data_IF_333743033265
#
_entry.id   IF_333743033265
#
_cell.length_a   1.000
_cell.length_b   1.000
_cell.length_c   1.000
_cell.angle_alpha   90.00
_cell.angle_beta   90.00
_cell.angle_gamma   90.00
#
_symmetry.space_group_name_H-M   'P 1'
#
loop_
_entity.id
_entity.type
_entity.pdbx_description
1 polymer ?
#
# COMPACT_ATOMS: atom_id res chain seq x y z
N UNK A 1 9.48 -41.68 -19.73
CA UNK A 1 9.07 -42.79 -20.27
C UNK A 1 7.75 -42.57 -19.58
N UNK A 2 7.38 -42.95 -20.92
CA UNK A 2 5.64 -43.18 -20.87
C UNK A 2 5.61 -44.68 -20.77
N UNK A 3 4.70 -44.51 -19.82
CA UNK A 3 3.57 -46.10 -19.26
C UNK A 3 2.37 -46.11 -19.99
N UNK A 4 2.61 -47.55 -20.41
CA UNK A 4 1.14 -47.87 -21.29
C UNK A 4 -0.13 -48.63 -20.66
N UNK A 5 -1.18 -47.90 -21.17
CA UNK A 5 -2.17 -49.30 -20.56
C UNK A 5 -2.41 -49.81 -19.98
N UNK A 6 -3.71 -48.93 -19.77
CA UNK A 6 -4.83 -49.93 -19.08
C UNK A 6 -6.30 -50.05 -19.81
N UNK A 7 -5.94 -50.29 -21.54
CA UNK A 7 -7.37 -50.37 -21.87
C UNK A 7 -7.96 -52.30 -22.49
N UNK A 8 -7.39 -53.13 -21.46
CA UNK A 8 -7.83 -54.20 -21.57
C UNK A 8 -8.73 -54.95 -20.38
N UNK A 9 -9.21 -54.14 -19.36
CA UNK A 9 -9.74 -54.75 -18.27
C UNK A 9 -11.52 -54.83 -18.35
N UNK A 10 -12.00 -53.68 -19.79
CA UNK A 10 -13.07 -53.44 -19.89
C UNK A 10 -13.99 -54.55 -20.69
N UNK A 11 -13.36 -55.32 -21.32
CA UNK A 11 -14.24 -56.25 -21.92
C UNK A 11 -14.07 -57.68 -21.89
N UNK A 12 -13.70 -57.55 -20.47
CA UNK A 12 -14.48 -59.32 -19.92
C UNK A 12 -15.82 -59.34 -19.09
N UNK A 13 -16.05 -57.71 -18.90
CA UNK A 13 -17.52 -57.83 -18.18
C UNK A 13 -18.69 -58.10 -18.74
N UNK A 14 -18.43 -57.81 -20.15
CA UNK A 14 -19.54 -58.26 -20.83
C UNK A 14 -20.32 -59.10 -21.13
N UNK A 15 -19.56 -59.99 -21.26
CA UNK A 15 -19.33 -61.61 -21.42
C UNK A 15 -20.32 -62.50 -20.43
N UNK A 16 -20.86 -62.46 -19.34
CA UNK A 16 -21.59 -63.42 -18.47
C UNK A 16 -23.13 -62.97 -18.38
N UNK A 17 -23.88 -62.60 -18.94
CA UNK A 17 -25.37 -62.88 -19.29
C UNK A 17 -25.79 -63.52 -20.44
N UNK A 18 -25.75 -64.39 -19.97
CA UNK A 18 -26.30 -65.95 -21.18
C UNK A 18 -26.67 -67.02 -20.33
N UNK A 19 -26.81 -67.43 -18.96
CA UNK A 19 -27.10 -68.85 -18.76
C UNK A 19 -28.77 -68.88 -17.68
N UNK A 20 -29.97 -68.49 -18.76
CA UNK A 20 -31.20 -68.83 -18.21
C UNK A 20 -31.40 -70.01 -17.62
N UNK A 21 -31.18 -69.76 -16.28
CA UNK A 21 -32.20 -70.71 -15.47
C UNK A 21 -33.04 -70.23 -15.06
N UNK A 22 -34.35 -70.91 -15.40
CA UNK A 22 -35.50 -71.03 -14.81
C UNK A 22 -35.80 -71.27 -13.30
N UNK A 23 -35.18 -70.40 -12.21
CA UNK A 23 -35.22 -70.98 -10.96
C UNK A 23 -36.10 -70.08 -10.19
N UNK A 24 -37.21 -70.40 -9.67
CA UNK A 24 -38.23 -69.60 -8.89
C UNK A 24 -37.86 -68.38 -8.92
N UNK A 25 -39.44 -67.87 -9.39
CA UNK A 25 -40.15 -66.83 -9.07
C UNK A 25 -40.43 -66.07 -7.30
N UNK A 26 -38.94 -66.30 -6.73
CA UNK A 26 -38.79 -65.47 -5.84
C UNK A 26 -37.53 -64.43 -5.52
N UNK A 27 -38.14 -63.51 -6.15
CA UNK A 27 -37.52 -62.09 -5.96
C UNK A 27 -36.70 -61.77 -4.24
N UNK A 28 -36.24 -62.24 -3.90
CA UNK A 28 -35.62 -62.38 -2.08
C UNK A 28 -35.30 -60.81 -2.17
N UNK A 29 -35.96 -59.79 -1.46
CA UNK A 29 -35.75 -58.32 -1.16
C UNK A 29 -34.78 -59.07 0.02
N UNK A 30 -33.58 -59.10 -0.27
CA UNK A 30 -32.69 -59.39 1.56
C UNK A 30 -33.34 -58.37 2.25
N UNK A 31 -32.91 -58.18 3.52
CA UNK A 31 -33.22 -56.57 4.37
C UNK A 31 -31.82 -56.08 4.33
N UNK A 32 -31.00 -56.68 4.03
CA UNK A 32 -29.82 -55.65 3.55
C UNK A 32 -29.34 -54.75 2.47
N UNK A 33 -30.23 -55.15 1.64
CA UNK A 33 -29.98 -54.87 0.38
C UNK A 33 -31.06 -53.60 0.25
N UNK A 34 -32.21 -54.12 0.84
CA UNK A 34 -33.45 -53.30 1.04
C UNK A 34 -32.92 -51.05 1.85
N UNK A 35 -32.09 -52.18 3.09
CA UNK A 35 -31.73 -50.71 3.89
C UNK A 35 -30.43 -49.93 3.10
N UNK A 36 -29.69 -51.06 2.61
CA UNK A 36 -28.94 -49.92 1.13
C UNK A 36 -29.75 -49.08 0.60
N UNK A 37 -30.78 -49.92 -0.44
CA UNK A 37 -31.37 -49.13 -1.38
C UNK A 37 -32.31 -47.95 -0.64
N UNK A 38 -32.36 -47.94 0.40
CA UNK A 38 -33.31 -46.60 0.95
C UNK A 38 -32.74 -45.24 0.85
N UNK A 39 -31.85 -45.28 0.98
CA UNK A 39 -30.78 -44.06 -0.39
C UNK A 39 -31.13 -43.70 -1.57
N UNK A 40 -31.82 -44.41 -2.00
CA UNK A 40 -32.48 -43.96 -3.71
C UNK A 40 -34.15 -44.57 -3.38
N UNK A 41 -34.91 -43.61 -2.63
CA UNK A 41 -36.07 -44.18 -2.30
C UNK A 41 -36.84 -44.32 -3.58
N UNK A 42 -36.86 -43.17 -4.85
CA UNK A 42 -37.60 -43.69 -5.68
C UNK A 42 -37.50 -44.79 -6.40
N UNK A 43 -36.39 -45.46 -6.69
CA UNK A 43 -35.93 -46.65 -7.66
C UNK A 43 -36.55 -47.90 -6.81
N UNK A 44 -36.21 -47.57 -5.34
CA UNK A 44 -36.67 -48.49 -3.93
C UNK A 44 -38.50 -49.02 -3.98
N UNK A 45 -38.80 -47.62 -4.25
CA UNK A 45 -40.40 -47.67 -4.45
C UNK A 45 -41.34 -48.17 -5.56
N UNK A 46 -39.98 -48.41 -6.86
CA UNK A 46 -40.45 -48.59 -7.98
C UNK A 46 -40.21 -50.38 -8.43
N UNK A 47 -38.69 -50.83 -7.63
CA UNK A 47 -38.76 -52.15 -7.31
C UNK A 47 -39.78 -52.49 -6.51
N UNK A 48 -40.07 -52.36 -5.19
CA UNK A 48 -41.51 -52.93 -4.62
C UNK A 48 -42.97 -52.59 -5.20
N UNK A 49 -42.93 -51.80 -6.05
CA UNK A 49 -44.35 -51.99 -6.88
C UNK A 49 -44.10 -52.55 -7.66
N UNK A 50 -42.98 -53.19 -8.58
CA UNK A 50 -43.01 -54.14 -9.46
C UNK A 50 -43.33 -55.54 -8.86
N UNK A 51 -42.47 -56.06 -7.31
CA UNK A 51 -42.88 -57.26 -6.63
C UNK A 51 -44.29 -57.56 -6.49
N UNK A 52 -44.81 -56.13 -5.76
CA UNK A 52 -46.37 -56.19 -5.80
C UNK A 52 -47.15 -56.51 -6.21
N UNK A 53 -46.91 -56.45 -7.71
CA UNK A 53 -47.41 -56.78 -9.42
C UNK A 53 -47.26 -57.97 -9.69
N UNK A 54 -46.18 -58.46 -9.53
CA UNK A 54 -45.43 -60.01 -9.93
C UNK A 54 -46.10 -60.87 -8.61
N UNK A 55 -46.58 -61.05 -7.64
CA UNK A 55 -47.46 -61.25 -6.47
C UNK A 55 -48.34 -61.02 -7.23
N UNK A 56 -48.76 -60.15 -7.04
CA UNK A 56 -50.70 -60.20 -7.72
C UNK A 56 -50.89 -60.83 -9.16
N UNK A 57 -49.90 -60.85 -10.07
CA UNK A 57 -49.71 -61.84 -11.19
C UNK A 57 -49.73 -63.21 -11.24
N UNK A 58 -49.03 -63.90 -10.04
CA UNK A 58 -48.96 -65.25 -9.71
C UNK A 58 -50.23 -65.95 -8.59
N UNK A 59 -50.85 -64.92 -8.18
CA UNK A 59 -52.02 -65.20 -7.33
C UNK A 59 -53.08 -65.20 -8.64
N UNK A 60 -53.46 -64.27 -9.50
CA UNK A 60 -54.29 -64.59 -10.36
C UNK A 60 -53.86 -66.32 -11.71
N UNK A 61 -52.59 -66.53 -11.58
CA UNK A 61 -51.96 -68.13 -12.27
C UNK A 61 -51.57 -67.46 -13.91
N UNK A 62 -51.15 -66.44 -13.95
CA UNK A 62 -50.72 -65.71 -14.97
C UNK A 62 -48.70 -65.68 -14.71
N UNK A 63 -48.48 -66.93 -14.84
CA UNK A 63 -46.88 -67.31 -14.52
C UNK A 63 -45.97 -66.21 -15.86
N UNK A 64 -46.28 -65.58 -16.70
CA UNK A 64 -45.75 -65.05 -17.98
C UNK A 64 -45.63 -63.81 -16.84
N UNK A 65 -46.39 -62.77 -16.90
CA UNK A 65 -46.58 -61.59 -16.54
C UNK A 65 -46.30 -62.07 -14.62
N UNK A 66 -45.98 -62.67 -14.03
CA UNK A 66 -45.37 -63.16 -12.65
C UNK A 66 -44.12 -62.54 -13.26
N UNK A 67 -43.09 -63.35 -14.00
CA UNK A 67 -41.96 -63.66 -14.26
C UNK A 67 -41.67 -62.20 -14.79
N UNK A 68 -42.35 -61.51 -15.27
CA UNK A 68 -41.61 -60.37 -16.16
C UNK A 68 -41.67 -59.23 -15.25
N UNK A 69 -42.64 -59.16 -14.12
CA UNK A 69 -42.51 -58.10 -12.99
C UNK A 69 -41.76 -58.30 -12.27
N UNK A 70 -41.50 -59.54 -11.83
CA UNK A 70 -40.24 -60.04 -11.39
C UNK A 70 -38.60 -59.56 -11.46
N UNK A 71 -38.52 -59.82 -12.84
CA UNK A 71 -37.30 -59.62 -13.15
C UNK A 71 -37.69 -58.21 -13.22
N UNK A 72 -38.56 -57.19 -13.77
CA UNK A 72 -38.59 -55.53 -13.43
C UNK A 72 -38.49 -55.46 -12.15
N UNK A 73 -38.63 -56.29 -11.17
CA UNK A 73 -38.65 -55.86 -9.83
C UNK A 73 -37.19 -55.77 -9.19
N UNK A 74 -36.62 -56.73 -9.75
CA UNK A 74 -34.62 -57.07 -9.40
C UNK A 74 -33.84 -56.03 -10.07
N UNK A 75 -34.34 -55.79 -11.46
CA UNK A 75 -34.09 -54.68 -12.22
C UNK A 75 -33.77 -53.25 -11.79
N UNK A 76 -34.77 -53.06 -11.45
CA UNK A 76 -35.13 -51.54 -9.99
C UNK A 76 -34.49 -51.84 -9.02
N UNK A 77 -34.77 -52.96 -8.02
CA UNK A 77 -33.35 -53.22 -7.33
C UNK A 77 -32.02 -52.94 -7.23
N UNK A 78 -31.67 -53.36 -8.50
CA UNK A 78 -30.21 -52.89 -8.58
C UNK A 78 -29.86 -51.82 -9.08
N UNK A 79 -30.67 -50.88 -9.74
CA UNK A 79 -30.65 -49.64 -9.82
C UNK A 79 -30.67 -48.72 -8.91
N UNK A 80 -31.44 -49.32 -7.76
CA UNK A 80 -31.62 -48.60 -6.40
C UNK A 80 -29.86 -48.95 -5.48
N UNK A 81 -29.64 -50.06 -5.94
CA UNK A 81 -28.19 -50.26 -4.87
C UNK A 81 -27.45 -49.69 -5.42
N UNK A 82 -26.75 -49.53 -7.00
CA UNK A 82 -26.40 -48.81 -8.03
C UNK A 82 -26.27 -47.13 -7.43
N UNK A 83 -27.01 -46.88 -7.88
CA UNK A 83 -27.35 -45.49 -7.28
C UNK A 83 -27.10 -44.70 -5.75
N UNK A 84 -27.41 -45.72 -4.87
CA UNK A 84 -27.20 -45.60 -3.13
C UNK A 84 -25.24 -45.76 -3.48
N UNK A 85 -24.75 -46.45 -4.18
CA UNK A 85 -23.46 -46.70 -4.01
C UNK A 85 -22.57 -45.24 -4.63
N UNK A 86 -22.91 -44.76 -5.55
CA UNK A 86 -23.10 -43.42 -6.06
C UNK A 86 -22.96 -42.47 -5.36
N UNK A 87 -24.28 -42.26 -4.90
CA UNK A 87 -24.21 -41.11 -3.88
C UNK A 87 -23.39 -41.43 -2.73
N UNK A 88 -23.18 -42.79 -1.89
CA UNK A 88 -22.19 -42.47 -1.02
C UNK A 88 -21.07 -42.27 -1.76
N UNK A 89 -20.81 -42.48 -2.56
CA UNK A 89 -19.07 -42.17 -3.39
C UNK A 89 -19.11 -40.30 -3.59
N UNK A 90 -20.36 -40.16 -3.57
CA UNK A 90 -19.88 -38.78 -4.00
C UNK A 90 -19.97 -37.81 -2.76
N UNK A 91 -21.22 -38.39 -1.39
CA UNK A 91 -20.65 -37.89 -0.28
C UNK A 91 -19.88 -37.69 0.31
N UNK A 92 -19.21 -39.04 0.11
CA UNK A 92 -17.33 -39.65 0.90
C UNK A 92 -16.48 -37.93 -0.72
N UNK A 93 -16.92 -37.78 -1.38
CA UNK A 93 -16.03 -37.36 -2.18
C UNK A 93 -16.49 -35.52 -2.11
N UNK A 94 -17.10 -35.24 -1.57
CA UNK A 94 -17.41 -33.51 -1.24
C UNK A 94 -16.80 -33.63 0.36
N UNK A 95 -17.57 -34.71 0.54
CA UNK A 95 -16.24 -34.54 2.46
C UNK A 95 -14.71 -34.28 2.75
N UNK A 96 -14.53 -34.91 1.13
CA UNK A 96 -12.80 -34.87 1.11
C UNK A 96 -12.85 -33.21 0.28
N UNK A 97 -13.01 -32.84 -0.48
CA UNK A 97 -13.13 -31.61 -1.07
C UNK A 97 -13.18 -30.81 0.07
N UNK A 98 -14.52 -30.75 1.10
CA UNK A 98 -14.48 -29.51 2.22
C UNK A 98 -13.44 -29.54 2.87
N UNK A 99 -12.78 -30.57 2.85
CA UNK A 99 -11.40 -31.17 3.90
C UNK A 99 -10.53 -30.39 3.24
N UNK A 100 -9.95 -30.96 2.20
CA UNK A 100 -8.97 -30.06 1.39
C UNK A 100 -9.23 -28.43 1.17
N UNK A 101 -9.98 -27.81 1.06
CA UNK A 101 -10.68 -26.62 1.62
C UNK A 101 -10.36 -25.65 2.95
N UNK A 102 -10.49 -26.44 3.77
CA UNK A 102 -10.22 -26.11 5.06
C UNK A 102 -8.47 -26.49 5.06
N UNK A 103 -8.25 -27.67 4.89
CA UNK A 103 -6.49 -27.21 5.08
C UNK A 103 -5.78 -26.47 4.44
N UNK A 104 -5.87 -25.88 2.81
CA UNK A 104 -5.63 -25.16 2.15
C UNK A 104 -5.95 -23.85 2.71
N UNK A 105 -6.95 -23.11 3.29
CA UNK A 105 -6.81 -22.16 4.45
C UNK A 105 -6.67 -22.27 5.42
N UNK A 106 -6.15 -23.08 6.16
CA UNK A 106 -5.28 -22.97 7.43
C UNK A 106 -3.88 -22.97 6.95
N UNK A 107 -2.86 -23.41 5.69
CA UNK A 107 -2.43 -23.37 5.34
C UNK A 107 -1.84 -21.99 5.06
N UNK A 108 -3.00 -20.99 3.99
CA UNK A 108 -2.71 -20.25 3.72
C UNK A 108 -2.36 -18.75 4.81
N UNK A 109 -3.29 -19.00 6.17
CA UNK A 109 -2.98 -18.46 7.28
C UNK A 109 -2.16 -18.44 7.97
N UNK A 110 -1.41 -19.97 8.20
CA UNK A 110 0.06 -20.24 8.56
C UNK A 110 1.01 -19.22 8.17
N UNK A 111 1.05 -19.61 6.28
CA UNK A 111 1.73 -18.76 5.49
C UNK A 111 1.66 -16.86 5.39
N UNK A 112 0.75 -17.04 6.08
CA UNK A 112 0.29 -15.16 6.20
C UNK A 112 1.38 -14.71 7.32
N UNK A 113 0.87 -15.53 8.12
CA UNK A 113 1.32 -14.91 9.92
C UNK A 113 2.88 -15.43 9.51
N UNK A 114 3.43 -16.26 9.12
CA UNK A 114 4.77 -16.41 8.96
C UNK A 114 5.21 -15.34 8.26
N UNK A 115 4.78 -14.78 7.22
CA UNK A 115 5.67 -13.36 6.21
C UNK A 115 5.41 -12.52 7.00
N UNK A 116 4.34 -12.21 7.99
CA UNK A 116 4.00 -10.66 8.94
C UNK A 116 5.29 -11.33 9.64
N UNK A 117 5.20 -12.43 10.71
CA UNK A 117 6.56 -12.20 11.45
C UNK A 117 8.03 -11.94 10.81
N UNK A 118 7.98 -12.60 9.97
CA UNK A 118 9.35 -12.19 8.91
C UNK A 118 9.47 -10.96 8.53
N UNK A 119 8.74 -10.51 8.46
CA UNK A 119 8.67 -8.75 7.79
C UNK A 119 8.97 -8.20 9.25
N UNK A 120 8.48 -8.26 10.19
CA UNK A 120 8.25 -7.54 11.95
C UNK A 120 9.73 -7.86 12.49
N UNK A 121 10.63 -8.93 11.91
CA UNK A 121 11.99 -8.87 12.47
C UNK A 121 12.72 -8.84 11.77
N UNK A 122 12.02 -8.44 10.16
CA UNK A 122 13.36 -7.85 9.41
C UNK A 122 13.02 -6.10 9.38
N UNK A 123 12.08 -5.72 10.04
CA UNK A 123 12.00 -4.19 10.72
C UNK A 123 12.98 -3.64 11.69
N UNK A 124 12.76 -4.78 12.30
CA UNK A 124 13.72 -4.76 14.00
C UNK A 124 15.45 -4.99 13.43
N UNK A 125 15.65 -5.76 12.70
CA UNK A 125 16.91 -5.87 12.26
C UNK A 125 17.81 -4.66 11.50
N UNK A 126 15.91 -3.96 10.31
CA UNK A 126 16.40 -2.61 10.15
C UNK A 126 17.30 -1.56 10.60
N UNK A 127 16.11 -1.94 11.48
CA UNK A 127 15.78 -0.28 13.12
C UNK A 127 17.37 -0.45 13.82
N UNK A 128 17.75 -1.57 13.78
CA UNK A 128 19.59 -2.04 14.81
C UNK A 128 20.52 -1.46 13.92
N UNK A 129 20.40 -1.87 13.00
CA UNK A 129 21.43 -1.10 11.82
C UNK A 129 21.55 -0.18 11.60
N UNK A 130 20.57 0.50 11.38
CA UNK A 130 19.90 2.11 11.52
C UNK A 130 20.72 3.02 12.97
N UNK A 131 20.81 2.24 13.95
CA UNK A 131 20.82 2.81 14.85
C UNK A 131 22.54 2.57 15.02
N UNK A 132 22.93 1.70 14.57
CA UNK A 132 24.15 1.30 14.49
C UNK A 132 25.09 2.54 13.80
N UNK A 133 24.75 2.64 12.40
CA UNK A 133 24.82 3.40 11.79
C UNK A 133 24.69 5.12 12.10
N UNK A 134 23.93 5.43 12.55
CA UNK A 134 23.33 6.61 12.97
C UNK A 134 24.59 6.82 14.45
N UNK A 135 24.99 5.63 15.07
CA UNK A 135 25.99 6.18 16.06
C UNK A 135 27.52 6.24 15.64
N UNK A 136 27.76 5.45 14.12
CA UNK A 136 28.80 5.60 13.74
C UNK A 136 28.90 6.79 12.86
N UNK A 137 27.88 7.12 12.39
CA UNK A 137 28.05 9.16 11.90
C UNK A 137 27.88 9.83 13.12
N UNK A 138 27.83 9.48 14.30
CA UNK A 138 27.47 10.84 14.86
C UNK A 138 28.97 10.82 15.72
N UNK A 139 29.70 9.52 16.10
CA UNK A 139 30.84 9.37 16.44
C UNK A 139 32.24 10.03 14.94
N UNK A 140 31.70 10.48 14.25
CA UNK A 140 32.27 10.46 12.36
C UNK A 140 31.84 12.25 12.50
N UNK A 141 31.27 12.63 12.83
CA UNK A 141 30.56 14.20 13.08
C UNK A 141 31.28 14.54 14.33
N UNK A 142 31.32 13.85 15.65
CA UNK A 142 32.14 14.69 16.18
C UNK A 142 33.64 14.47 16.47
N UNK A 143 33.94 13.70 15.78
CA UNK A 143 35.49 13.91 15.26
C UNK A 143 35.96 15.11 14.30
N UNK A 144 34.89 15.11 13.31
CA UNK A 144 34.56 16.31 12.85
C UNK A 144 34.78 17.53 12.97
N UNK A 145 33.67 18.27 13.57
CA UNK A 145 33.52 19.29 14.61
C UNK A 145 34.68 19.70 15.26
N UNK A 146 35.28 18.60 15.80
CA UNK A 146 36.97 19.24 16.91
C UNK A 146 37.92 19.53 15.62
N UNK A 147 37.70 19.71 14.79
CA UNK A 147 38.81 19.85 13.59
C UNK A 147 37.81 21.55 13.13
N UNK A 148 39.25 22.37 13.41
CA UNK A 148 38.53 24.02 12.57
C UNK A 148 38.38 23.56 11.55
N UNK A 149 37.12 24.17 11.06
CA UNK A 149 36.74 23.78 9.27
C UNK A 149 37.56 24.20 8.75
N UNK A 150 38.13 23.48 7.81
CA UNK A 150 39.01 23.67 6.77
C UNK A 150 38.32 24.01 5.36
N UNK A 151 38.06 25.00 4.73
CA UNK A 151 37.69 25.49 3.68
C UNK A 151 37.18 24.48 2.68
N UNK A 152 36.07 23.69 2.46
CA UNK A 152 35.76 22.54 2.02
C UNK A 152 36.15 22.35 0.27
N UNK A 153 37.01 21.39 0.56
CA UNK A 153 37.00 21.08 -0.90
C UNK A 153 36.16 21.43 -1.93
N UNK A 154 36.45 22.08 -3.25
CA UNK A 154 35.14 22.39 -3.92
C UNK A 154 34.13 20.88 -4.58
N UNK A 155 35.36 19.91 -4.57
CA UNK A 155 34.82 18.02 -5.23
C UNK A 155 34.03 17.37 -4.32
N UNK A 156 34.49 18.16 -2.99
CA UNK A 156 33.71 17.54 -1.76
C UNK A 156 32.24 18.11 -1.82
N UNK A 157 31.90 19.50 -1.84
CA UNK A 157 31.10 20.22 -1.57
C UNK A 157 30.17 19.92 -2.87
N UNK A 158 30.40 19.64 -4.18
CA UNK A 158 29.66 19.17 -5.71
C UNK A 158 29.24 17.86 -5.11
N UNK A 159 30.19 16.85 -4.46
CA UNK A 159 29.64 15.35 -4.10
C UNK A 159 28.27 15.78 -3.27
N UNK A 160 28.44 16.54 -2.18
CA UNK A 160 27.23 17.10 -0.93
C UNK A 160 26.19 17.08 -2.14
N UNK A 161 26.33 17.98 -3.01
CA UNK A 161 24.94 18.92 -3.23
C UNK A 161 24.52 17.81 -4.50
N UNK A 162 25.14 17.23 -5.14
CA UNK A 162 25.33 16.09 -5.51
C UNK A 162 23.83 15.22 -5.59
N UNK A 163 24.62 14.25 -3.85
CA UNK A 163 24.25 13.59 -3.04
C UNK A 163 22.44 14.11 -2.39
N UNK A 164 22.53 15.44 -2.30
CA UNK A 164 21.12 16.48 -1.99
C UNK A 164 20.08 16.18 -3.36
N UNK A 165 20.49 16.51 -4.15
CA UNK A 165 19.98 16.77 -5.73
C UNK A 165 19.46 15.37 -5.66
N UNK A 166 20.08 14.51 -5.71
CA UNK A 166 19.05 12.78 -5.81
C UNK A 166 18.02 12.60 -5.09
N UNK A 167 18.53 13.00 -3.32
CA UNK A 167 17.59 12.72 -2.45
C UNK A 167 16.57 13.61 -2.77
N UNK A 168 16.31 15.09 -3.24
CA UNK A 168 15.24 15.61 -4.07
C UNK A 168 14.54 14.97 -4.66
N UNK A 169 15.02 14.67 -6.24
CA UNK A 169 14.49 13.95 -7.19
C UNK A 169 13.89 12.78 -6.78
N UNK A 170 14.16 12.30 -5.79
CA UNK A 170 13.54 10.90 -5.42
C UNK A 170 12.16 11.30 -4.53
N UNK A 171 12.11 12.30 -3.81
CA UNK A 171 11.60 12.80 -2.77
C UNK A 171 10.49 13.15 -4.07
N UNK A 172 10.88 14.24 -5.06
CA UNK A 172 9.45 14.72 -6.20
C UNK A 172 8.95 13.54 -6.63
N UNK A 173 9.58 12.50 -7.13
CA UNK A 173 9.03 11.42 -7.57
C UNK A 173 7.92 10.55 -6.57
N UNK A 174 8.40 10.53 -5.57
CA UNK A 174 7.41 9.54 -4.15
C UNK A 174 5.89 10.85 -4.06
N UNK A 175 6.10 12.47 -4.37
CA UNK A 175 4.96 12.88 -4.39
C UNK A 175 4.14 12.86 -5.99
N UNK A 176 5.20 12.09 -7.12
CA UNK A 176 4.17 12.25 -8.18
C UNK A 176 4.49 12.90 -9.05
N UNK A 177 5.70 13.50 -9.32
CA UNK A 177 6.29 14.32 -10.45
C UNK A 177 6.30 13.29 -11.60
N UNK A 178 6.25 14.36 -13.17
CA UNK A 178 6.52 13.57 -13.87
C UNK A 178 8.14 12.31 -14.02
N UNK A 179 7.73 11.26 -14.26
CA UNK A 179 8.92 10.08 -14.03
C UNK A 179 9.75 10.45 -15.32
N UNK A 180 9.66 11.38 -16.37
CA UNK A 180 10.80 11.64 -17.37
C UNK A 180 11.47 13.10 -16.96
N UNK A 181 11.19 13.86 -16.20
CA UNK A 181 11.50 15.17 -15.69
C UNK A 181 12.70 14.45 -14.42
N UNK A 182 12.60 13.89 -13.88
CA UNK A 182 13.03 13.07 -12.78
C UNK A 182 14.30 11.96 -13.83
N UNK A 183 13.70 11.63 -14.57
CA UNK A 183 14.83 10.59 -15.17
C UNK A 183 15.84 11.31 -15.32
N UNK A 184 15.40 12.47 -16.62
CA UNK A 184 15.98 13.49 -17.16
C UNK A 184 17.23 14.09 -15.91
N UNK A 185 17.07 14.34 -15.33
CA UNK A 185 17.68 14.92 -13.96
C UNK A 185 18.49 14.05 -13.06
N UNK A 186 18.09 12.29 -12.52
CA UNK A 186 18.82 11.84 -12.26
C UNK A 186 20.32 11.43 -13.82
N UNK A 187 19.92 11.46 -15.32
CA UNK A 187 20.87 11.55 -15.64
C UNK A 187 21.58 12.36 -15.93
N UNK A 188 21.37 13.48 -15.19
CA UNK A 188 22.56 14.87 -15.34
C UNK A 188 23.35 14.45 -14.28
N UNK A 189 22.64 14.06 -12.90
CA UNK A 189 23.41 14.07 -11.95
C UNK A 189 24.63 12.47 -12.09
N UNK A 190 24.01 11.67 -12.65
CA UNK A 190 25.20 10.94 -13.01
C UNK A 190 26.49 10.99 -13.77
N UNK A 191 26.09 11.62 -15.09
CA UNK A 191 27.02 12.75 -16.05
C UNK A 191 28.00 13.62 -15.01
N UNK A 192 27.04 14.26 -14.25
CA UNK A 192 27.83 14.80 -13.22
C UNK A 192 29.35 14.22 -12.16
N UNK A 193 28.92 13.05 -12.24
CA UNK A 193 30.01 12.60 -11.28
C UNK A 193 31.07 11.87 -12.00
N UNK A 194 31.23 12.15 -13.61
CA UNK A 194 32.29 12.11 -14.43
C UNK A 194 33.28 13.36 -14.75
N UNK A 195 32.90 14.55 -14.19
CA UNK A 195 33.55 15.59 -13.90
C UNK A 195 34.58 15.76 -13.70
N UNK A 196 36.09 15.84 -13.66
CA UNK A 196 37.61 15.95 -13.15
C UNK A 196 37.76 17.26 -12.18
N UNK A 197 37.00 18.76 -13.03
CA UNK A 197 37.21 19.82 -12.77
C UNK A 197 36.39 20.22 -11.55
N UNK A 198 36.78 20.35 -10.09
CA UNK A 198 35.77 20.17 -8.75
C UNK A 198 35.82 21.85 -8.70
N UNK A 199 35.67 22.84 -9.36
CA UNK A 199 35.09 23.86 -9.67
C UNK A 199 34.03 24.05 -10.56
N UNK A 200 34.41 23.59 -11.63
CA UNK A 200 33.48 23.39 -12.48
C UNK A 200 32.03 21.80 -12.04
N UNK A 201 32.42 21.48 -11.41
CA UNK A 201 31.20 20.25 -10.78
C UNK A 201 30.65 20.78 -10.07
N UNK A 202 31.44 21.51 -8.43
CA UNK A 202 30.53 22.56 -8.07
C UNK A 202 29.40 23.63 -8.62
N UNK A 203 29.70 23.92 -9.82
CA UNK A 203 29.03 25.24 -10.42
C UNK A 203 27.80 24.16 -10.83
N UNK A 204 28.06 23.08 -11.67
CA UNK A 204 27.05 21.97 -12.41
C UNK A 204 26.06 21.27 -11.38
N UNK A 205 26.67 20.69 -9.78
CA UNK A 205 26.09 20.31 -8.87
C UNK A 205 24.93 21.38 -8.07
N UNK A 206 25.48 22.80 -8.13
CA UNK A 206 24.35 23.56 -7.31
C UNK A 206 23.55 24.31 -8.73
N UNK A 207 23.32 23.97 -9.90
CA UNK A 207 22.75 24.34 -11.21
C UNK A 207 21.69 23.35 -10.99
N UNK A 208 21.97 21.78 -10.56
CA UNK A 208 20.72 20.63 -10.64
C UNK A 208 20.39 20.38 -9.28
N UNK A 209 21.00 20.77 -8.36
CA UNK A 209 20.86 20.63 -6.82
C UNK A 209 19.29 21.93 -6.94
N UNK A 210 19.04 23.18 -7.64
CA UNK A 210 18.27 24.11 -7.75
C UNK A 210 17.12 23.67 -8.69
N UNK A 211 17.17 22.81 -9.67
CA UNK A 211 16.10 22.10 -10.64
C UNK A 211 15.51 21.13 -10.07
N UNK A 212 16.48 20.41 -8.62
CA UNK A 212 15.79 19.53 -7.90
C UNK A 212 14.94 20.13 -7.36
N UNK A 213 14.97 21.20 -6.34
CA UNK A 213 14.41 21.98 -5.77
C UNK A 213 12.60 22.28 -6.42
N UNK A 214 13.09 22.86 -7.57
CA UNK A 214 12.37 23.22 -8.44
C UNK A 214 11.50 22.30 -8.44
N UNK A 215 11.86 21.00 -9.02
CA UNK A 215 10.64 20.11 -9.20
C UNK A 215 10.12 19.24 -8.09
N UNK A 216 10.81 19.34 -7.11
CA UNK A 216 9.80 19.20 -5.34
C UNK A 216 8.35 20.17 -5.33
N UNK A 217 9.26 21.50 -5.43
CA UNK A 217 8.33 22.53 -5.20
C UNK A 217 6.83 22.70 -6.34
N UNK A 218 7.25 22.01 -7.28
CA UNK A 218 6.38 21.66 -8.19
C UNK A 218 5.36 20.65 -8.15
N UNK A 219 5.67 19.33 -7.59
CA UNK A 219 4.77 18.16 -6.57
C UNK A 219 4.36 18.30 -5.60
N UNK A 220 4.91 19.40 -4.62
CA UNK A 220 4.30 19.81 -3.81
C UNK A 220 3.04 20.75 -3.74
N UNK A 221 3.25 21.37 -5.27
CA UNK A 221 2.50 22.33 -5.29
C UNK A 221 0.59 21.91 -5.34
N UNK A 222 0.68 20.80 -5.96
CA UNK A 222 -0.29 19.93 -6.36
C UNK A 222 -1.34 19.09 -5.00
N UNK A 223 -0.21 19.06 -3.94
CA UNK A 223 -0.78 18.59 -2.39
C UNK A 223 -1.30 19.24 -2.02
N UNK A 224 -2.22 18.86 -0.63
CA UNK A 224 -2.23 19.96 0.22
C UNK A 224 -1.50 20.20 1.54
N UNK A 225 -1.37 21.22 1.71
CA UNK A 225 -0.33 21.59 3.29
C UNK A 225 -0.68 20.74 4.53
N UNK A 226 0.33 19.78 4.86
CA UNK A 226 -0.39 19.10 5.93
C UNK A 226 0.68 19.09 7.24
N UNK A 227 0.35 18.82 8.35
CA UNK A 227 1.20 18.93 9.55
C UNK A 227 2.96 18.73 8.95
N UNK A 228 2.71 17.15 8.44
CA UNK A 228 4.32 16.87 7.88
C UNK A 228 4.81 17.58 6.73
N UNK A 229 4.46 18.35 6.14
CA UNK A 229 4.58 20.02 5.25
C UNK A 229 4.97 20.57 5.97
N UNK A 230 4.54 21.14 6.85
CA UNK A 230 5.10 22.40 7.95
C UNK A 230 6.41 21.89 8.73
N UNK A 231 6.39 20.79 9.13
CA UNK A 231 7.48 20.17 9.86
C UNK A 231 9.22 19.90 8.78
N UNK A 232 8.86 19.90 7.97
CA UNK A 232 9.13 19.39 7.16
C UNK A 232 10.34 21.10 6.30
N UNK A 233 9.27 21.93 6.22
CA UNK A 233 9.61 23.30 5.82
C UNK A 233 10.43 23.59 7.02
N UNK A 234 10.34 23.36 8.88
CA UNK A 234 10.82 24.27 9.62
C UNK A 234 12.44 23.62 9.63
N UNK A 235 12.29 21.59 9.91
CA UNK A 235 13.43 20.93 9.22
C UNK A 235 14.41 21.82 8.13
N UNK A 236 13.78 21.78 7.18
CA UNK A 236 14.39 22.19 6.12
C UNK A 236 14.96 24.16 6.24
N UNK A 237 14.60 24.60 6.51
CA UNK A 237 14.99 25.53 7.46
C UNK A 237 15.94 26.18 8.23
N UNK A 238 15.84 25.25 9.10
CA UNK A 238 17.18 24.95 10.18
C UNK A 238 18.38 23.84 9.73
N UNK A 239 18.13 23.13 8.83
CA UNK A 239 19.07 22.81 8.40
C UNK A 239 20.38 23.78 7.50
N UNK A 240 19.22 24.96 7.03
CA UNK A 240 20.06 25.97 6.21
C UNK A 240 20.60 26.89 7.08
N UNK A 241 20.65 26.67 8.63
CA UNK A 241 20.40 27.91 9.33
C UNK A 241 19.49 29.14 9.45
N UNK A 242 18.71 29.10 9.29
CA UNK A 242 17.62 29.99 8.81
C UNK A 242 16.52 29.38 10.62
N UNK A 243 16.23 30.72 11.03
CA UNK A 243 14.88 30.47 12.20
C UNK A 243 13.30 30.45 11.56
N UNK A 244 13.18 29.29 11.96
CA UNK A 244 11.42 28.82 11.30
C UNK A 244 10.87 29.14 12.54
N UNK A 245 9.85 30.29 12.72
CA UNK A 245 8.49 29.71 13.86
C UNK A 245 7.32 29.72 13.04
N UNK A 246 6.69 28.75 13.62
CA UNK A 246 5.01 28.78 13.00
C UNK A 246 4.31 29.30 13.80
N UNK A 247 3.27 29.57 13.86
CA UNK A 247 1.96 30.50 14.66
C UNK A 247 0.85 30.47 13.74
N UNK A 248 -0.43 30.28 13.97
CA UNK A 248 -1.91 30.40 12.99
C UNK A 248 -2.07 31.30 12.01
N UNK A 249 -0.88 32.27 11.95
CA UNK A 249 -1.06 32.99 11.10
C UNK A 249 0.05 32.50 9.31
N UNK A 250 0.89 31.28 9.96
CA UNK A 250 1.85 31.13 9.05
C UNK A 250 3.27 30.50 9.86
N UNK A 251 4.05 30.29 8.84
CA UNK A 251 5.26 30.39 9.11
C UNK A 251 6.33 31.23 8.76
N UNK A 252 6.83 31.98 10.00
CA UNK A 252 7.79 33.02 9.90
C UNK A 252 9.05 32.91 9.51
N UNK A 253 10.36 33.43 8.98
CA UNK A 253 11.67 32.96 8.87
C UNK A 253 11.76 34.60 8.74
N UNK A 254 13.44 34.60 9.77
CA UNK A 254 13.60 35.74 10.20
C UNK A 254 15.14 35.91 9.48
N UNK A 255 15.31 36.78 9.32
CA UNK A 255 16.19 37.00 7.92
C UNK A 255 17.61 38.11 8.27
N UNK A 256 18.51 37.40 8.18
CA UNK A 256 19.99 37.96 8.16
C UNK A 256 20.38 38.87 7.10
N UNK A 257 21.73 39.56 7.25
CA UNK A 257 22.34 40.09 5.70
C UNK A 257 22.76 39.49 5.14
N UNK A 258 22.71 37.73 4.76
CA UNK A 258 23.31 36.86 3.79
C UNK A 258 22.43 35.56 3.81
N UNK A 259 21.02 35.41 4.14
CA UNK A 259 20.09 34.79 3.86
C UNK A 259 19.52 34.19 2.68
N UNK A 260 19.76 35.43 1.47
CA UNK A 260 18.89 35.72 0.29
C UNK A 260 18.66 34.43 -0.58
N UNK A 261 19.73 33.41 -0.42
CA UNK A 261 19.86 32.46 -1.43
C UNK A 261 19.42 31.70 -0.57
N UNK A 262 19.13 31.43 1.04
CA UNK A 262 18.59 29.81 1.43
C UNK A 262 17.49 30.37 1.27
N UNK A 263 16.86 31.47 1.55
CA UNK A 263 15.16 31.93 1.64
C UNK A 263 15.05 31.44 0.38
N UNK A 264 15.65 32.27 -1.05
CA UNK A 264 15.26 31.41 -2.36
C UNK A 264 15.14 29.85 -2.06
N UNK A 265 16.31 29.73 -2.06
CA UNK A 265 16.11 27.85 -1.44
C UNK A 265 14.68 26.91 -1.12
N UNK A 266 14.28 27.70 -0.15
CA UNK A 266 13.47 27.31 0.94
C UNK A 266 12.04 27.60 0.18
N UNK A 267 12.02 29.11 -0.18
CA UNK A 267 11.00 29.38 -1.01
C UNK A 267 10.81 28.15 -2.44
N UNK A 268 11.51 27.98 -3.18
CA UNK A 268 11.57 26.78 -4.89
C UNK A 268 10.62 25.36 -4.32
N UNK A 269 11.35 25.04 -2.33
CA UNK A 269 11.21 24.05 -2.40
C UNK A 269 9.91 23.85 -1.64
N UNK A 270 8.83 24.95 -1.76
CA UNK A 270 7.98 25.51 -0.49
C UNK A 270 6.68 26.12 -1.20
N UNK A 271 6.30 25.75 -1.98
CA UNK A 271 5.57 26.59 -3.22
C UNK A 271 4.11 27.09 -2.68
N UNK A 272 3.69 27.07 -1.79
CA UNK A 272 2.09 26.97 -1.53
C UNK A 272 1.86 29.03 -1.22
N UNK A 273 1.10 29.31 -1.80
CA UNK A 273 0.47 30.30 -1.69
C UNK A 273 1.38 31.66 -1.96
N UNK A 274 0.83 32.97 -1.83
CA UNK A 274 2.09 34.14 -1.34
C UNK A 274 3.04 33.97 -0.35
N UNK A 275 4.09 34.44 -0.30
CA UNK A 275 5.24 34.72 0.55
C UNK A 275 5.18 36.27 0.82
N UNK A 276 5.06 36.75 2.20
CA UNK A 276 5.36 38.35 2.38
C UNK A 276 6.22 38.45 2.68
N UNK A 277 6.98 39.59 2.20
CA UNK A 277 8.53 39.97 2.74
C UNK A 277 7.69 41.10 3.24
N UNK A 278 8.74 41.13 5.01
CA UNK A 278 8.36 42.76 5.31
C UNK A 278 9.20 43.04 6.50
N UNK A 279 9.45 44.09 6.35
CA UNK A 279 10.32 44.88 7.16
C UNK A 279 11.85 45.49 6.31
N UNK A 280 12.60 45.91 6.88
CA UNK A 280 14.07 47.04 6.57
C UNK A 280 14.15 45.73 5.32
N UNK A 281 14.07 46.78 4.22
CA UNK A 281 15.08 45.68 2.55
C UNK A 281 13.98 44.83 2.17
N UNK A 282 12.66 44.50 2.35
CA UNK A 282 12.11 43.76 2.11
C UNK A 282 12.17 43.85 0.64
N UNK A 283 11.94 45.49 -0.51
CA UNK A 283 11.91 45.38 -1.56
C UNK A 283 13.11 44.98 -1.95
N UNK A 284 13.99 45.21 -1.45
CA UNK A 284 15.72 44.85 -2.38
C UNK A 284 15.84 43.36 -2.17
N UNK A 285 15.41 42.91 -0.96
CA UNK A 285 15.47 40.90 -1.36
C UNK A 285 14.27 40.92 -2.12
N UNK A 286 13.22 41.15 -2.26
CA UNK A 286 12.24 41.04 -3.02
C UNK A 286 12.30 40.91 -4.67
N UNK A 287 13.16 41.76 -5.03
CA UNK A 287 13.87 42.43 -6.44
C UNK A 287 15.06 41.31 -6.31
N UNK A 288 15.82 40.67 -5.48
CA UNK A 288 16.99 39.43 -6.09
C UNK A 288 16.18 38.55 -5.71
N UNK A 289 15.05 38.24 -5.48
CA UNK A 289 14.42 36.81 -4.99
C UNK A 289 13.77 36.55 -6.70
N UNK A 290 12.89 37.49 -7.42
CA UNK A 290 12.50 38.22 -8.48
C UNK A 290 13.66 37.35 -10.07
N UNK A 291 14.52 37.73 -9.52
CA UNK A 291 15.78 37.53 -10.18
C UNK A 291 16.59 36.46 -9.99
N UNK A 292 16.56 35.61 -9.26
CA UNK A 292 16.40 34.32 -8.94
C UNK A 292 15.08 33.26 -9.63
N UNK A 293 14.67 33.45 -10.40
CA UNK A 293 13.33 32.71 -11.07
C UNK A 293 12.22 32.28 -9.66
N UNK A 294 11.92 33.02 -8.83
CA UNK A 294 10.67 32.69 -8.48
C UNK A 294 9.29 33.41 -8.93
N UNK A 295 8.57 32.41 -9.40
CA UNK A 295 7.40 32.98 -9.87
C UNK A 295 6.77 34.13 -10.17
N UNK A 296 6.29 35.10 -10.73
CA UNK A 296 5.63 36.33 -10.88
C UNK A 296 4.14 36.23 -10.23
N UNK A 297 4.13 37.32 -8.98
CA UNK A 297 2.64 36.75 -7.92
C UNK A 297 3.06 36.48 -6.97
N UNK A 298 3.97 35.37 -6.74
CA UNK A 298 4.29 34.95 -5.27
C UNK A 298 4.87 35.77 -4.30
N UNK A 299 4.97 37.19 -4.38
CA UNK A 299 6.14 37.67 -3.50
C UNK A 299 5.39 38.83 -3.09
N UNK A 300 4.57 38.60 -2.02
CA UNK A 300 3.85 40.93 -1.26
C UNK A 300 5.01 40.89 -0.64
N UNK A 301 5.31 41.89 -1.03
CA UNK A 301 6.13 43.53 -0.23
C UNK A 301 5.74 44.01 0.57
N UNK A 302 6.02 44.50 1.97
CA UNK A 302 5.51 45.42 2.58
C UNK A 302 6.36 45.85 3.53
N UNK A 303 6.86 47.09 3.40
CA UNK A 303 8.12 47.93 3.96
C UNK A 303 7.83 48.85 4.96
N UNK A 304 8.01 47.71 6.31
CA UNK A 304 7.67 47.89 7.63
C UNK A 304 9.26 48.55 8.33
N UNK A 305 9.43 49.39 9.13
CA UNK A 305 10.42 49.57 9.99
C UNK A 305 11.32 48.59 10.44
N UNK A 306 10.65 47.00 11.06
CA UNK A 306 10.87 45.85 11.66
C UNK A 306 12.06 45.44 11.19
N UNK A 307 12.34 44.52 11.58
CA UNK A 307 13.73 43.07 11.17
C UNK A 307 13.05 42.62 9.95
N UNK A 308 14.10 41.92 8.87
CA UNK A 308 13.65 41.82 7.22
C UNK A 308 13.20 40.16 7.86
N UNK A 309 11.92 39.65 7.78
CA UNK A 309 11.45 38.49 7.87
C UNK A 309 10.26 37.95 6.37
N UNK A 310 10.53 36.92 6.44
CA UNK A 310 9.37 36.37 5.36
C UNK A 310 8.36 35.94 6.12
N UNK A 311 7.37 35.96 5.77
CA UNK A 311 5.95 34.93 6.68
C UNK A 311 5.36 34.37 5.12
N UNK A 312 4.98 32.87 5.66
CA UNK A 312 4.09 32.03 4.52
C UNK A 312 3.01 31.49 5.44
N UNK A 313 1.53 32.50 4.68
CA UNK A 313 0.57 32.11 5.55
C UNK A 313 0.18 30.79 5.12
N UNK A 314 0.13 30.11 4.02
CA UNK A 314 -0.29 28.98 3.86
C UNK A 314 0.38 27.62 4.56
N UNK A 315 1.15 28.16 5.64
CA UNK A 315 1.69 27.31 6.32
C UNK A 315 1.16 27.46 8.33
N UNK A 316 0.12 28.48 8.14
CA UNK A 316 -0.52 28.42 9.72
C UNK A 316 -1.19 27.46 9.94
N UNK A 317 -2.75 27.68 9.80
CA UNK A 317 -3.62 27.21 9.55
C UNK A 317 -2.99 25.16 10.11
N UNK A 318 -2.69 24.98 8.96
CA UNK A 318 -2.47 23.43 8.76
C UNK A 318 -1.53 22.79 9.47
N UNK A 319 -0.46 23.62 10.48
CA UNK A 319 0.47 23.16 11.82
C UNK A 319 -0.39 22.04 12.71
N UNK A 320 -2.05 22.05 12.94
CA UNK A 320 -2.75 21.66 13.95
C UNK A 320 -2.29 22.62 15.36
N UNK A 321 -2.10 23.64 14.94
CA UNK A 321 -1.91 24.66 16.60
C UNK A 321 -3.46 24.87 16.37
N UNK A 322 -4.52 24.74 17.00
CA UNK A 322 -5.44 25.36 17.63
C UNK A 322 -5.07 26.60 17.53
N UNK A 323 -5.81 27.91 16.83
CA UNK A 323 -5.65 29.36 17.41
C UNK A 323 -5.96 29.69 18.98
N UNK A 324 -4.92 30.02 19.56
CA UNK A 324 -4.97 30.37 21.15
C UNK A 324 -5.63 31.50 21.11
N UNK A 325 -6.79 31.08 21.48
CA UNK A 325 -8.13 32.06 21.97
C UNK A 325 -7.76 33.14 22.57
N UNK A 326 -6.60 33.35 23.11
CA UNK A 326 -6.00 34.42 24.26
C UNK A 326 -5.79 35.72 23.68
N UNK A 327 -5.64 35.78 22.04
CA UNK A 327 -5.37 37.40 21.23
C UNK A 327 -6.66 38.07 21.52
N UNK A 328 -7.67 38.14 21.77
CA UNK A 328 -9.30 38.52 21.33
C UNK A 328 -9.29 39.46 22.83
N UNK A 329 -8.79 39.23 23.60
CA UNK A 329 -9.06 39.80 25.20
C UNK A 329 -7.94 41.23 25.22
N UNK A 330 -7.25 42.69 24.72
CA UNK A 330 -6.30 43.40 25.18
C UNK A 330 -7.04 45.10 24.21
N UNK A 331 -8.03 44.96 23.90
CA UNK A 331 -8.74 46.27 23.17
C UNK A 331 -9.93 47.06 23.66
N UNK A 332 -9.59 47.53 25.43
CA UNK A 332 -10.55 47.89 25.72
C UNK A 332 -10.03 48.74 26.79
N UNK A 333 -9.56 49.74 26.33
CA UNK A 333 -9.26 51.19 27.09
C UNK A 333 -10.39 51.08 27.87
N UNK A 334 -10.30 51.17 29.93
CA UNK A 334 -11.57 52.10 30.35
C UNK A 334 -11.44 54.02 29.97
N UNK A 335 -11.67 54.68 29.24
CA UNK A 335 -12.05 56.10 29.21
C UNK A 335 -13.19 56.20 30.41
N UNK A 336 -12.14 56.87 31.39
CA UNK A 336 -12.87 57.72 32.38
C UNK A 336 -11.73 58.25 33.19
N UNK A 337 -11.48 59.95 33.04
CA UNK A 337 -12.44 60.91 33.30
C UNK A 337 -12.74 61.71 34.32
N UNK A 338 -11.89 62.29 35.13
CA UNK A 338 -12.29 63.49 36.10
C UNK A 338 -11.08 63.50 36.96
N UNK A 339 -10.48 64.95 36.81
CA UNK A 339 -10.17 65.50 37.83
C UNK A 339 -11.00 66.10 38.75
N UNK A 340 -11.08 66.31 40.64
CA UNK A 340 -10.51 67.55 40.27
C UNK A 340 -9.40 67.49 41.98
N UNK A 341 -8.84 68.94 41.84
CA UNK A 341 -8.33 69.43 42.52
C UNK A 341 -8.72 68.95 44.20
N UNK A 342 -8.10 69.22 45.11
CA UNK A 342 -7.28 69.67 46.07
C UNK A 342 -6.03 69.93 46.71
#
# INVERSE_FOLDING_TARGET
>A
MRRSLPCVLALILLGACATSSTAGIEVAFEAADVDRAERAPDLLLRAQRARELALAAAERGDEAAAGDHATEARLWLQAALVEADRLELEEARLADEAQEETLAQELADTRSERRAREAEIGRERAADVAREQMELAFVAAEARENRRPSPMDPATAARAFQGRARLLAAAARALGAPTERVGELLEALLELGTVRDGQRALREALTLYRRALVLLGEARASSPVTPSVVASLVASGRERGLEVSVTPDGAFVTLGRNDESKVADLLREFPHGPARLAGRGARRLGTTLVRADLPEGRLEIDEAPDALSVQLPAYGASAGLEPDASSAEADEAPTDGAEPTD
#
